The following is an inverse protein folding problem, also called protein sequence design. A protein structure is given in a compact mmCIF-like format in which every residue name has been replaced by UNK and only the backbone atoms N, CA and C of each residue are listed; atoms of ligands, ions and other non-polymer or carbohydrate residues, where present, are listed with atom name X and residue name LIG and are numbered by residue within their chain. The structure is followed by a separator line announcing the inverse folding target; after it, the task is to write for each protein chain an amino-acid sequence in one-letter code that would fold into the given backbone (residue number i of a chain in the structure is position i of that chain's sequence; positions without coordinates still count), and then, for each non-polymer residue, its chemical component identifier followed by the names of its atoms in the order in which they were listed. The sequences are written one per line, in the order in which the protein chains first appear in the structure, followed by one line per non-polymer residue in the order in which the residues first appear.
data_IF_259265263531
#
_entry.id   IF_259265263531
#
_cell.length_a   1.000
_cell.length_b   1.000
_cell.length_c   1.000
_cell.angle_alpha   90.00
_cell.angle_beta   90.00
_cell.angle_gamma   90.00
#
_symmetry.space_group_name_H-M   'P 1'
#
loop_
_entity.id
_entity.type
_entity.pdbx_description
1 polymer ?
#
# COMPACT_ATOMS: atom_id res chain seq x y z
N UNK A 1 -48.82 0.22 17.61
CA UNK A 1 -47.94 -1.65 17.48
C UNK A 1 -47.39 -2.13 16.67
N UNK A 2 -47.68 -1.77 15.63
CA UNK A 2 -46.74 -2.61 14.55
C UNK A 2 -45.36 -2.02 13.97
N UNK A 3 -45.06 -1.20 14.49
CA UNK A 3 -43.82 -0.08 13.74
C UNK A 3 -42.47 -0.63 14.66
N UNK A 4 -43.09 -0.78 16.09
CA UNK A 4 -41.80 -1.56 16.20
C UNK A 4 -41.06 -2.50 16.33
N UNK A 5 -41.41 -3.96 15.96
CA UNK A 5 -41.26 -5.06 15.92
C UNK A 5 -40.61 -5.20 14.53
N UNK A 6 -40.34 -4.20 13.45
CA UNK A 6 -39.54 -4.33 12.07
C UNK A 6 -38.31 -3.88 12.57
N UNK A 7 -38.09 -2.87 13.54
CA UNK A 7 -37.06 -2.28 13.98
C UNK A 7 -36.37 -3.39 14.57
N UNK A 8 -36.67 -3.95 15.51
CA UNK A 8 -35.96 -5.11 16.58
C UNK A 8 -35.41 -6.35 15.36
N UNK A 9 -36.21 -6.30 14.56
CA UNK A 9 -35.98 -7.32 13.55
C UNK A 9 -34.58 -7.52 12.19
N UNK A 10 -34.84 -6.09 11.99
CA UNK A 10 -33.71 -5.11 11.22
C UNK A 10 -32.13 -5.30 12.00
N UNK A 11 -32.44 -5.01 13.49
CA UNK A 11 -31.20 -5.24 14.21
C UNK A 11 -30.66 -6.10 14.64
N UNK A 12 -31.65 -7.07 14.71
CA UNK A 12 -31.14 -8.46 15.02
C UNK A 12 -29.98 -9.06 13.19
N UNK A 13 -30.94 -8.89 12.69
CA UNK A 13 -30.21 -9.26 11.13
C UNK A 13 -28.78 -8.15 10.60
N UNK A 14 -28.97 -7.24 11.10
CA UNK A 14 -27.57 -6.85 10.98
C UNK A 14 -26.26 -7.04 11.66
N UNK A 15 -26.75 -7.50 13.29
CA UNK A 15 -25.99 -7.70 14.22
C UNK A 15 -25.53 -9.55 13.79
N UNK A 16 -26.50 -10.23 13.82
CA UNK A 16 -25.96 -11.42 12.99
C UNK A 16 -25.25 -11.58 11.63
N UNK A 17 -25.35 -10.74 10.47
CA UNK A 17 -24.84 -10.44 9.27
C UNK A 17 -22.94 -9.80 9.45
N UNK A 18 -23.39 -8.85 10.63
CA UNK A 18 -21.86 -8.64 11.36
C UNK A 18 -21.22 -9.23 12.11
N UNK A 19 -21.42 -10.45 12.93
CA UNK A 19 -21.17 -11.45 13.56
C UNK A 19 -20.66 -12.57 12.12
N UNK A 20 -21.25 -12.67 11.51
CA UNK A 20 -20.94 -13.69 10.44
C UNK A 20 -19.70 -13.25 9.37
N UNK A 21 -20.00 -11.90 9.25
CA UNK A 21 -18.55 -10.98 8.24
C UNK A 21 -17.26 -11.26 9.09
N UNK A 22 -17.38 -10.65 10.66
CA UNK A 22 -16.40 -10.32 11.75
C UNK A 22 -15.67 -11.93 11.98
N UNK A 23 -16.18 -12.98 11.70
CA UNK A 23 -15.91 -14.36 12.12
C UNK A 23 -14.87 -14.89 10.91
N UNK A 24 -15.40 -14.22 9.48
CA UNK A 24 -13.85 -15.12 8.38
C UNK A 24 -12.30 -14.95 9.00
N UNK A 25 -12.51 -16.17 9.69
CA UNK A 25 -11.14 -16.11 10.43
C UNK A 25 -9.68 -15.50 9.90
N UNK A 26 -8.96 -14.25 10.11
CA UNK A 26 -7.93 -14.50 8.79
C UNK A 26 -6.43 -15.16 8.96
N UNK A 27 -7.14 -16.53 9.15
CA UNK A 27 -6.37 -17.55 9.65
C UNK A 27 -5.94 -17.99 8.37
N UNK A 28 -7.24 -18.35 7.58
CA UNK A 28 -7.05 -19.44 6.32
C UNK A 28 -5.95 -18.21 5.02
N UNK A 29 -5.99 -16.98 4.93
CA UNK A 29 -5.45 -16.13 4.24
C UNK A 29 -3.93 -15.70 4.96
N UNK A 30 -3.53 -15.83 6.59
CA UNK A 30 -2.44 -15.79 7.14
C UNK A 30 -2.02 -17.27 6.69
N UNK A 31 -2.50 -18.59 6.94
CA UNK A 31 -2.31 -19.41 6.90
C UNK A 31 -1.36 -19.66 5.20
N UNK A 32 -2.51 -19.38 4.38
CA UNK A 32 -2.35 -19.35 2.56
C UNK A 32 -0.62 -18.53 2.48
N UNK A 33 -0.72 -17.63 2.93
CA UNK A 33 0.37 -16.56 3.18
C UNK A 33 1.77 -17.40 3.44
N UNK A 34 1.34 -17.59 4.59
CA UNK A 34 3.05 -18.66 5.36
C UNK A 34 3.29 -19.76 4.38
N UNK A 35 2.42 -20.31 4.16
CA UNK A 35 2.58 -21.43 3.04
C UNK A 35 3.16 -20.91 2.11
N UNK A 36 3.06 -19.94 1.89
CA UNK A 36 3.48 -19.30 0.24
C UNK A 36 5.02 -18.94 0.22
N UNK A 37 5.03 -18.29 1.24
CA UNK A 37 6.09 -18.30 2.01
C UNK A 37 6.94 -18.98 1.95
N UNK A 38 6.84 -20.35 3.07
CA UNK A 38 7.57 -21.59 3.16
C UNK A 38 7.65 -22.33 1.82
N UNK A 39 6.75 -22.59 0.54
CA UNK A 39 7.11 -22.98 -0.47
C UNK A 39 8.45 -22.31 -1.53
N UNK A 40 8.29 -21.32 -1.28
CA UNK A 40 9.07 -20.30 -1.78
C UNK A 40 10.15 -20.13 -1.34
N UNK A 41 10.21 -20.42 0.33
CA UNK A 41 11.91 -20.91 0.19
C UNK A 41 12.54 -22.25 0.38
N UNK A 42 11.58 -23.09 0.22
CA UNK A 42 11.70 -24.59 0.06
C UNK A 42 12.46 -24.49 -1.47
N UNK A 43 12.26 -23.69 -2.84
CA UNK A 43 12.42 -23.80 -4.17
C UNK A 43 13.30 -23.36 -4.63
N UNK A 44 15.05 -23.43 -3.43
CA UNK A 44 16.33 -22.94 -4.48
C UNK A 44 16.40 -21.74 -3.66
N UNK A 45 16.63 -20.97 -2.38
CA UNK A 45 17.41 -20.27 -1.99
C UNK A 45 18.59 -20.35 -1.43
N UNK A 46 19.65 -19.78 -1.76
CA UNK A 46 20.95 -19.86 -1.38
C UNK A 46 21.42 -19.41 -0.06
N UNK A 47 21.85 -20.27 0.39
CA UNK A 47 22.23 -20.00 1.70
C UNK A 47 22.62 -18.44 2.23
N UNK A 48 23.43 -17.79 1.26
CA UNK A 48 23.37 -16.10 1.53
C UNK A 48 21.96 -15.68 1.68
N UNK A 49 21.52 -15.30 1.10
CA UNK A 49 19.88 -15.03 0.57
C UNK A 49 19.19 -15.57 1.99
N UNK A 50 19.33 -16.55 2.78
CA UNK A 50 18.87 -17.22 3.35
C UNK A 50 19.07 -16.27 4.70
N UNK A 51 20.22 -15.84 5.21
CA UNK A 51 21.27 -15.28 5.81
C UNK A 51 20.73 -13.81 6.23
N UNK A 52 20.56 -13.39 4.41
CA UNK A 52 19.76 -11.93 4.48
C UNK A 52 18.28 -11.72 4.89
N UNK A 53 17.64 -12.68 4.28
CA UNK A 53 16.20 -12.51 4.80
C UNK A 53 15.66 -12.93 6.37
N UNK A 54 16.69 -13.81 7.29
CA UNK A 54 16.52 -14.17 8.64
C UNK A 54 16.69 -12.94 9.77
N UNK A 55 18.21 -11.99 9.20
CA UNK A 55 18.11 -10.89 9.82
C UNK A 55 17.20 -9.67 9.52
N UNK A 56 16.88 -9.67 8.36
CA UNK A 56 15.51 -8.61 7.75
C UNK A 56 14.08 -9.07 8.66
N UNK A 57 13.85 -9.98 8.62
CA UNK A 57 12.67 -10.79 9.69
C UNK A 57 13.02 -10.44 11.03
N UNK A 58 13.78 -10.54 12.07
CA UNK A 58 14.16 -10.32 12.88
C UNK A 58 14.23 -9.02 13.05
N UNK A 59 14.74 -7.79 12.23
CA UNK A 59 15.22 -6.74 12.38
C UNK A 59 13.45 -6.00 12.29
N UNK A 60 12.89 -6.52 11.37
CA UNK A 60 11.63 -6.43 11.14
C UNK A 60 10.59 -6.76 12.39
N UNK A 61 10.82 -7.74 12.80
CA UNK A 61 9.77 -7.96 14.39
C UNK A 61 10.26 -7.31 15.41
N UNK A 62 11.14 -7.09 15.89
CA UNK A 62 11.88 -6.51 16.71
C UNK A 62 11.52 -4.69 16.70
N UNK A 63 11.13 -4.23 15.35
CA UNK A 63 11.05 -3.03 15.35
C UNK A 63 9.45 -3.06 15.41
N UNK A 64 8.57 -3.86 15.00
CA UNK A 64 7.83 -3.94 14.66
C UNK A 64 6.65 -4.36 15.90
N UNK A 65 7.73 -5.34 16.85
CA UNK A 65 7.10 -5.64 17.96
C UNK A 65 7.13 -4.18 19.34
N UNK A 66 8.22 -3.65 18.76
CA UNK A 66 8.58 -2.47 19.73
C UNK A 66 7.72 -0.99 19.65
N UNK A 67 7.55 -1.23 18.44
CA UNK A 67 6.53 0.02 17.90
C UNK A 67 4.77 -0.46 18.23
N UNK A 68 4.42 -1.66 18.28
CA UNK A 68 3.24 -1.98 18.52
C UNK A 68 2.70 -1.80 20.18
N UNK A 69 4.13 -1.99 21.12
CA UNK A 69 3.94 -2.18 22.12
C UNK A 69 4.01 -0.78 22.92
N UNK A 70 4.77 0.06 21.74
CA UNK A 70 4.48 1.53 22.74
C UNK A 70 3.33 2.46 22.28
N UNK A 71 3.23 2.26 21.17
CA UNK A 71 2.11 2.98 20.81
C UNK A 71 1.01 3.20 21.34
N UNK A 72 0.31 4.79 21.56
CA UNK A 72 -0.91 4.28 22.11
C UNK A 72 -2.16 4.92 21.06
N UNK A 73 -2.73 4.57 21.46
CA UNK A 73 -4.33 3.97 20.72
C UNK A 73 -4.65 5.07 19.91
N UNK A 74 -4.15 6.82 20.46
CA UNK A 74 -4.46 7.38 19.62
C UNK A 74 -3.43 7.53 18.70
N UNK A 75 -2.46 6.62 18.49
CA UNK A 75 -1.12 7.35 17.49
C UNK A 75 -1.68 5.86 16.37
N UNK A 76 -2.35 5.02 16.68
CA UNK A 76 -2.76 3.97 15.93
C UNK A 76 -2.89 4.33 14.26
N UNK A 77 -3.36 5.36 13.56
CA UNK A 77 -3.60 5.96 12.46
C UNK A 77 -1.94 6.48 11.81
N UNK A 78 -1.57 6.79 12.63
CA UNK A 78 -0.18 7.16 12.12
C UNK A 78 0.51 5.80 11.63
N UNK A 79 1.01 5.16 12.93
CA UNK A 79 1.44 3.27 12.74
C UNK A 79 0.84 2.90 11.37
N UNK A 80 0.02 3.10 11.31
CA UNK A 80 -0.39 2.22 10.18
C UNK A 80 -0.49 3.26 8.98
N UNK A 81 -0.41 4.34 8.65
CA UNK A 81 0.28 5.17 7.55
C UNK A 81 1.67 4.80 7.61
N UNK A 82 2.59 4.60 8.62
CA UNK A 82 4.01 4.69 8.59
C UNK A 82 3.89 3.19 7.73
N UNK A 83 3.36 1.96 8.19
CA UNK A 83 4.17 1.02 7.58
C UNK A 83 3.50 0.38 6.14
N UNK A 84 2.15 1.28 6.34
CA UNK A 84 1.89 1.28 4.44
C UNK A 84 2.59 1.71 3.92
N UNK A 85 3.05 3.24 3.71
CA UNK A 85 3.94 3.70 3.10
C UNK A 85 5.02 2.95 2.87
N UNK A 86 5.69 2.04 4.19
CA UNK A 86 7.32 1.58 3.92
C UNK A 86 7.37 0.41 3.38
N UNK A 87 5.81 -0.81 3.12
CA UNK A 87 5.51 -2.15 2.44
C UNK A 87 5.38 -1.52 0.89
N UNK A 88 4.61 -0.41 0.74
CA UNK A 88 4.41 0.05 -0.39
C UNK A 88 5.42 0.69 -1.38
N UNK A 89 6.06 1.34 -0.23
CA UNK A 89 7.90 2.03 -0.68
C UNK A 89 8.77 0.65 -1.02
N UNK A 90 8.95 -0.63 -0.35
CA UNK A 90 9.70 -1.76 -0.47
C UNK A 90 8.85 -2.23 -2.00
N UNK A 91 7.90 -2.63 -1.93
CA UNK A 91 7.11 -3.74 -3.21
C UNK A 91 7.68 -2.46 -4.46
N UNK A 92 7.75 -1.63 -4.38
CA UNK A 92 8.05 -0.60 -5.91
C UNK A 92 9.36 -0.91 -5.94
N UNK A 93 10.39 -0.42 -4.95
CA UNK A 93 11.91 -0.44 -5.04
C UNK A 93 12.13 -2.07 -5.68
N UNK A 94 11.42 -2.85 -4.98
CA UNK A 94 12.02 -4.23 -5.39
C UNK A 94 11.50 -4.68 -6.99
N UNK A 95 10.32 -3.88 -7.42
CA UNK A 95 9.90 -4.27 -8.26
C UNK A 95 11.14 -3.31 -9.25
N UNK A 96 11.31 -2.55 -9.29
CA UNK A 96 12.03 -1.38 -9.76
C UNK A 96 13.69 -2.54 -10.16
N UNK A 97 13.87 -2.82 -8.99
CA UNK A 97 15.25 -3.72 -9.10
C UNK A 97 15.06 -5.09 -10.04
N UNK A 98 14.14 -5.26 -9.81
CA UNK A 98 13.81 -6.74 -10.77
C UNK A 98 13.56 -6.61 -12.26
N UNK A 99 13.24 -4.94 -12.17
CA UNK A 99 13.24 -4.51 -14.06
C UNK A 99 14.19 -4.56 -14.32
N UNK A 100 15.50 -3.39 -13.65
CA UNK A 100 16.95 -3.52 -13.54
C UNK A 100 17.73 -4.67 -14.09
N UNK A 101 17.25 -5.60 -13.20
CA UNK A 101 18.02 -6.84 -13.55
C UNK A 101 17.50 -7.82 -14.72
N UNK A 102 16.33 -7.78 -15.32
CA UNK A 102 15.86 -8.82 -16.14
C UNK A 102 15.40 -8.04 -17.28
N UNK A 103 14.83 -6.43 -17.44
CA UNK A 103 14.24 -6.05 -18.51
C UNK A 103 12.98 -6.17 -18.86
N UNK A 104 12.77 -6.62 -20.24
CA UNK A 104 11.45 -7.29 -21.22
C UNK A 104 11.75 -9.14 -21.17
N UNK A 105 12.91 -9.57 -20.41
CA UNK A 105 13.22 -10.85 -20.81
C UNK A 105 12.18 -11.76 -20.22
N UNK A 106 11.49 -11.47 -18.89
CA UNK A 106 10.98 -12.15 -18.40
C UNK A 106 8.92 -12.08 -19.18
N UNK A 107 9.08 -11.76 -20.40
CA UNK A 107 7.85 -11.40 -20.55
C UNK A 107 6.62 -10.40 -20.48
N UNK A 108 5.24 -10.10 -21.13
CA UNK A 108 4.75 -9.12 -21.00
C UNK A 108 3.90 -9.22 -19.63
N UNK A 109 3.49 -10.26 -19.22
CA UNK A 109 2.86 -10.86 -17.97
C UNK A 109 3.73 -9.83 -16.80
N UNK A 110 5.31 -10.38 -16.95
CA UNK A 110 6.11 -9.62 -16.03
C UNK A 110 5.97 -8.46 -15.84
N UNK A 111 6.11 -7.28 -17.29
CA UNK A 111 6.38 -5.92 -17.23
C UNK A 111 4.72 -5.01 -17.08
N UNK A 112 3.81 -5.95 -17.07
CA UNK A 112 2.71 -5.47 -16.52
C UNK A 112 2.78 -5.84 -14.85
N UNK A 113 2.93 -6.76 -13.93
CA UNK A 113 2.90 -6.45 -12.75
C UNK A 113 3.81 -5.72 -12.22
N UNK A 114 5.35 -6.06 -13.00
CA UNK A 114 6.26 -4.69 -12.51
C UNK A 114 5.08 -3.04 -12.47
N UNK A 115 5.29 -2.75 -13.55
CA UNK A 115 4.53 -1.65 -13.72
C UNK A 115 3.38 -1.16 -12.61
N UNK A 116 2.59 -2.08 -12.65
CA UNK A 116 1.16 -2.10 -11.40
C UNK A 116 1.67 -2.14 -10.38
N UNK A 117 3.16 -2.75 -9.64
CA UNK A 117 3.49 -2.82 -8.57
C UNK A 117 4.22 -0.98 -8.10
N UNK A 118 5.10 -1.04 -9.46
CA UNK A 118 5.98 0.33 -9.17
C UNK A 118 4.57 1.74 -8.81
N UNK A 119 3.58 1.58 -9.85
CA UNK A 119 2.78 2.33 -9.66
C UNK A 119 1.99 2.81 -8.59
N UNK A 120 1.06 1.48 -7.92
CA UNK A 120 0.78 1.26 -6.59
C UNK A 120 1.64 1.58 -5.60
N UNK A 121 2.73 0.93 -5.62
CA UNK A 121 3.46 1.13 -4.10
C UNK A 121 4.04 2.38 -4.07
N UNK A 122 4.47 3.19 -5.23
CA UNK A 122 4.50 4.67 -5.29
C UNK A 122 3.74 5.75 -4.83
N UNK A 123 2.74 5.12 -5.34
CA UNK A 123 1.50 5.97 -4.69
C UNK A 123 0.72 5.81 -3.25
N UNK A 124 1.19 4.53 -3.21
CA UNK A 124 1.38 4.03 -1.12
C UNK A 124 2.30 4.48 -0.37
N UNK A 125 3.42 4.67 -1.29
CA UNK A 125 4.53 5.47 -0.52
C UNK A 125 4.69 6.72 0.02
N UNK A 126 4.22 7.60 -0.85
CA UNK A 126 4.14 9.37 -1.10
C UNK A 126 2.65 9.56 -0.27
N UNK A 127 1.50 8.80 -0.61
CA UNK A 127 0.68 9.39 0.20
C UNK A 127 0.53 8.69 1.08
N UNK A 128 1.03 7.91 1.98
CA UNK A 128 1.60 7.74 3.42
C UNK A 128 2.11 7.95 4.07
N UNK A 129 3.61 8.58 3.28
CA UNK A 129 4.19 9.94 4.18
C UNK A 129 3.46 11.06 4.41
N UNK A 130 2.86 11.38 3.49
CA UNK A 130 2.09 12.72 3.77
C UNK A 130 0.67 12.66 4.78
N UNK A 131 -0.29 11.23 4.51
CA UNK A 131 -0.83 11.29 5.64
C UNK A 131 -0.17 11.51 7.39
N UNK A 132 1.18 10.36 7.40
CA UNK A 132 1.55 10.31 8.56
C UNK A 132 2.20 11.54 9.09
N UNK A 133 2.70 13.13 8.08
CA UNK A 133 2.97 13.94 8.16
C UNK A 133 1.93 14.88 8.73
N UNK A 134 0.35 14.37 8.36
CA UNK A 134 -0.72 15.33 9.00
C UNK A 134 -1.07 14.85 9.73
N UNK A 135 -1.19 13.41 10.33
CA UNK A 135 -1.51 12.65 11.56
C UNK A 135 -0.80 12.98 12.57
N UNK A 136 0.99 13.41 12.26
CA UNK A 136 1.44 14.22 13.87
C UNK A 136 1.38 16.38 13.64
N UNK A 137 0.59 16.23 12.74
CA UNK A 137 0.45 17.68 13.41
C UNK A 137 1.56 18.65 12.35
N UNK A 138 2.55 17.92 11.87
CA UNK A 138 3.75 18.40 11.46
C UNK A 138 3.12 19.16 10.10
N UNK A 139 2.25 19.05 9.54
CA UNK A 139 1.78 19.25 8.43
C UNK A 139 0.63 19.80 8.57
N UNK A 140 -0.34 21.17 7.97
CA UNK A 140 -1.21 21.20 8.13
C UNK A 140 -2.66 20.38 8.08
N UNK A 141 -3.42 20.03 9.27
CA UNK A 141 -4.57 19.28 9.37
C UNK A 141 -5.83 19.06 8.34
N UNK A 142 -5.80 20.74 7.85
CA UNK A 142 -6.82 21.41 7.01
C UNK A 142 -6.52 20.72 5.27
N UNK A 143 -7.67 20.65 4.76
CA UNK A 143 -7.44 20.44 3.08
C UNK A 143 -6.12 21.38 2.83
N UNK A 144 -5.45 20.59 2.07
CA UNK A 144 -4.58 21.65 1.24
C UNK A 144 -5.32 22.17 0.05
N UNK A 145 -6.03 22.87 -0.30
CA UNK A 145 -6.75 22.91 -2.02
C UNK A 145 -5.82 24.02 -2.62
N UNK A 146 -5.24 23.54 -3.19
CA UNK A 146 -4.46 24.44 -4.44
C UNK A 146 -5.53 24.95 -5.42
N UNK A 147 -5.20 25.98 -5.91
CA UNK A 147 -6.19 26.59 -6.89
C UNK A 147 -5.85 26.03 -8.27
N UNK A 148 -6.80 25.40 -8.94
CA UNK A 148 -7.42 24.17 -10.11
C UNK A 148 -6.62 23.02 -9.54
N UNK A 149 -6.13 22.54 -8.23
CA UNK A 149 -5.97 21.29 -7.57
C UNK A 149 -6.21 20.11 -8.25
N UNK A 150 -7.91 19.93 -8.27
CA UNK A 150 -8.70 19.18 -8.61
C UNK A 150 -8.19 18.39 -9.84
N UNK A 151 -7.78 19.02 -11.22
CA UNK A 151 -7.38 19.41 -12.74
C UNK A 151 -6.23 18.86 -12.73
N UNK A 152 -5.16 19.57 -11.97
CA UNK A 152 -3.93 19.22 -11.99
C UNK A 152 -3.62 17.31 -11.62
N UNK A 153 -4.68 17.30 -10.06
CA UNK A 153 -4.32 15.93 -10.24
C UNK A 153 -5.08 14.96 -11.05
N UNK A 154 -6.16 14.84 -11.34
CA UNK A 154 -6.39 14.43 -12.28
C UNK A 154 -5.54 14.54 -14.16
N UNK A 155 -4.85 15.37 -14.50
CA UNK A 155 -4.01 15.92 -15.26
C UNK A 155 -2.66 14.83 -14.85
N UNK A 156 -2.24 14.49 -14.02
CA UNK A 156 -1.25 13.97 -13.20
C UNK A 156 -1.41 12.63 -13.43
N UNK A 157 -2.65 12.00 -12.68
CA UNK A 157 -3.55 10.79 -12.76
C UNK A 157 -3.49 10.05 -14.45
N UNK A 158 -3.51 10.86 -15.45
CA UNK A 158 -4.20 10.02 -16.89
C UNK A 158 -2.47 10.66 -17.35
N UNK A 159 -1.25 11.03 -16.60
CA UNK A 159 -0.10 11.04 -17.43
C UNK A 159 0.71 10.02 -16.83
N UNK A 160 0.39 9.10 -15.53
CA UNK A 160 0.92 7.94 -14.96
C UNK A 160 0.57 7.03 -15.62
N UNK A 161 -1.02 7.53 -15.58
CA UNK A 161 -1.92 6.00 -16.53
C UNK A 161 -0.92 5.79 -17.89
N UNK A 162 -0.85 7.06 -18.60
CA UNK A 162 -0.43 6.94 -19.95
C UNK A 162 1.44 6.71 -19.70
N UNK A 163 1.54 6.91 -18.87
CA UNK A 163 3.72 6.29 -18.92
C UNK A 163 3.43 5.37 -18.66
N UNK A 164 2.81 4.23 -17.59
CA UNK A 164 2.38 3.07 -17.08
C UNK A 164 1.81 2.49 -18.57
N UNK A 165 1.32 2.57 -19.31
CA UNK A 165 0.99 1.75 -20.55
C UNK A 165 2.37 1.91 -21.43
N UNK A 166 2.67 3.39 -21.62
CA UNK A 166 3.97 3.68 -22.57
C UNK A 166 5.23 2.29 -22.30
N UNK A 167 5.32 2.01 -20.84
CA UNK A 167 6.33 1.25 -20.64
C UNK A 167 6.04 -0.35 -20.05
N UNK A 168 5.10 -0.42 -20.76
CA UNK A 168 4.09 -1.65 -21.36
C UNK A 168 4.65 -1.99 -22.58
N UNK A 169 4.27 -0.95 -23.54
CA UNK A 169 4.59 -1.11 -25.07
C UNK A 169 5.85 -0.67 -25.36
N UNK A 170 6.76 -0.17 -24.90
CA UNK A 170 8.39 0.56 -24.96
C UNK A 170 8.76 0.16 -23.39
N UNK A 171 9.42 -1.24 -22.97
CA UNK A 171 10.24 -0.97 -22.03
C UNK A 171 11.62 -0.37 -21.75
N UNK A 172 11.77 0.68 -21.05
CA UNK A 172 12.79 1.14 -20.37
C UNK A 172 12.97 1.50 -19.65
N UNK A 173 14.76 1.68 -19.16
CA UNK A 173 14.71 1.82 -17.27
C UNK A 173 14.30 3.27 -17.29
N UNK A 174 14.63 4.50 -17.86
CA UNK A 174 14.21 5.60 -18.20
C UNK A 174 12.52 6.20 -17.97
N UNK A 175 11.72 4.78 -18.39
CA UNK A 175 10.06 4.82 -18.69
C UNK A 175 9.62 4.10 -17.03
N UNK A 176 10.27 3.01 -16.63
CA UNK A 176 10.11 2.76 -15.32
C UNK A 176 9.87 3.58 -13.99
N UNK A 177 12.02 4.32 -14.16
CA UNK A 177 11.78 5.26 -13.06
C UNK A 177 11.30 6.65 -12.98
N UNK A 178 10.86 7.04 -14.10
CA UNK A 178 10.12 8.19 -14.52
C UNK A 178 8.54 7.73 -14.13
N UNK A 179 7.62 6.17 -14.11
CA UNK A 179 6.67 5.55 -13.87
C UNK A 179 6.48 6.09 -12.26
N UNK A 180 7.85 6.22 -11.51
CA UNK A 180 8.27 5.42 -10.45
C UNK A 180 7.88 7.46 -9.81
N UNK A 181 8.39 8.46 -9.95
CA UNK A 181 8.66 9.73 -9.75
C UNK A 181 7.12 10.22 -10.09
N UNK A 182 6.52 9.72 -10.99
CA UNK A 182 4.87 10.51 -11.49
C UNK A 182 4.42 9.90 -10.34
N UNK A 183 4.55 8.24 -10.31
CA UNK A 183 3.66 8.00 -8.95
C UNK A 183 3.80 8.54 -7.34
N UNK A 184 4.96 8.60 -7.29
CA UNK A 184 5.31 9.17 -5.96
C UNK A 184 4.37 10.80 -6.11
N UNK A 185 4.51 11.54 -6.97
CA UNK A 185 4.13 13.08 -6.96
C UNK A 185 2.64 12.89 -7.16
N UNK A 186 1.99 11.80 -7.77
CA UNK A 186 0.41 11.36 -7.72
C UNK A 186 0.24 11.42 -6.41
N UNK A 187 0.36 10.45 -5.57
CA UNK A 187 0.57 10.06 -4.36
C UNK A 187 0.33 11.17 -3.55
N UNK A 188 1.22 12.06 -3.46
CA UNK A 188 1.19 13.72 -2.60
C UNK A 188 -0.10 14.37 -3.03
N UNK A 189 -0.03 14.61 -4.73
CA UNK A 189 -1.30 15.28 -4.99
C UNK A 189 -2.69 15.01 -4.32
N UNK A 190 -2.64 13.53 -4.84
CA UNK A 190 -3.81 13.20 -4.24
C UNK A 190 -4.48 13.01 -2.66
N UNK A 191 -3.39 12.61 -2.07
CA UNK A 191 -3.27 12.83 0.12
C UNK A 191 -3.84 14.21 0.46
N UNK A 192 -3.21 15.11 -0.67
CA UNK A 192 -3.40 16.79 -0.25
C UNK A 192 -4.25 17.49 0.09
N UNK A 193 -5.37 17.05 -0.86
CA UNK A 193 -6.64 17.73 -0.84
C UNK A 193 -7.99 17.12 0.78
N UNK A 194 -7.36 15.88 0.82
CA UNK A 194 -7.82 14.83 2.18
C UNK A 194 -7.54 15.75 3.56
N UNK A 195 -8.63 16.23 4.62
CA UNK A 195 -8.05 16.59 5.93
C UNK A 195 -7.89 15.68 6.38
N UNK A 196 -6.86 15.84 7.67
CA UNK A 196 -6.24 14.92 8.86
C UNK A 196 -7.34 14.06 9.18
N UNK A 197 -8.71 14.70 9.77
CA UNK A 197 -9.71 14.15 10.14
C UNK A 197 -10.48 13.43 9.56
N UNK A 198 -10.62 13.08 8.18
CA UNK A 198 -10.97 12.31 6.50
C UNK A 198 -9.92 11.18 6.33
N UNK A 199 -9.04 10.88 6.99
CA UNK A 199 -8.14 10.04 6.75
C UNK A 199 -8.60 8.80 7.22
N UNK A 200 -9.27 7.71 6.54
CA UNK A 200 -9.11 6.74 6.91
C UNK A 200 -8.21 5.20 7.89
#
# INVERSE_FOLDING_TARGET
VCRRSAWSLARRSGSALRLELGERRPLPLLLGALLATVILFFSGIELDNLIVILVAVIAGTAIGLVAARKVKMTAMPQLVALFNGAGGGAAALVALVEFLEYGSSKGTLFLIATVLTVLIGGVSASGSVVTYLKLQEIMTTRPVVLPAGRFITIAIAILTVAAAVWVIVSPSTLGVTGLLVLSLIFGILFVLPVGGADVP
#
